data_IF_187493945791
#
_entry.id   IF_187493945791
#
_cell.length_a   1.000
_cell.length_b   1.000
_cell.length_c   1.000
_cell.angle_alpha   90.00
_cell.angle_beta   90.00
_cell.angle_gamma   90.00
#
_symmetry.space_group_name_H-M   'P 1'
#
loop_
_entity.id
_entity.type
_entity.pdbx_description
1 polymer ?
#
# COMPACT_ATOMS: atom_id res chain seq x y z
N UNK A 1 -9.95 10.66 -4.99
CA UNK A 1 -10.39 11.93 -3.46
C UNK A 1 -9.85 10.91 -2.05
N UNK A 2 -9.68 11.50 -0.97
CA UNK A 2 -9.38 11.16 0.22
C UNK A 2 -10.16 12.00 1.60
N UNK A 3 -11.50 11.04 1.86
CA UNK A 3 -12.23 11.28 2.24
C UNK A 3 -12.98 10.70 3.34
N UNK A 4 -12.25 9.98 3.75
CA UNK A 4 -12.45 9.54 5.35
C UNK A 4 -11.35 9.79 6.36
N UNK A 5 -11.94 10.53 7.18
CA UNK A 5 -11.32 11.03 8.51
C UNK A 5 -10.91 10.11 9.69
N UNK A 6 -9.10 9.91 9.64
CA UNK A 6 -8.91 9.02 10.87
C UNK A 6 -8.47 10.45 12.08
N UNK A 7 -9.24 9.66 13.20
CA UNK A 7 -8.58 10.47 14.68
C UNK A 7 -8.52 9.16 15.38
N UNK A 8 -6.84 9.48 16.03
CA UNK A 8 -6.43 8.80 16.95
C UNK A 8 -5.87 9.46 17.88
N UNK A 9 -5.59 9.28 19.26
CA UNK A 9 -5.37 9.78 20.50
C UNK A 9 -3.65 9.40 20.46
N UNK A 10 -2.86 9.99 20.96
CA UNK A 10 -1.75 10.25 21.03
C UNK A 10 -1.04 11.04 21.59
N UNK A 11 0.13 10.83 22.63
CA UNK A 11 0.82 11.76 23.21
C UNK A 11 1.55 13.06 22.76
N UNK A 12 1.80 13.70 23.60
CA UNK A 12 2.32 15.14 22.75
C UNK A 12 3.71 14.66 22.54
N UNK A 13 4.44 13.77 23.00
CA UNK A 13 5.72 12.89 22.64
C UNK A 13 5.51 12.45 21.18
N UNK A 14 4.76 11.67 21.16
CA UNK A 14 4.21 10.94 19.77
C UNK A 14 3.99 12.02 18.47
N UNK A 15 3.26 12.89 19.23
CA UNK A 15 3.35 13.87 17.96
C UNK A 15 4.21 14.86 17.35
N UNK A 16 5.12 14.93 18.35
CA UNK A 16 6.49 15.38 18.30
C UNK A 16 7.11 14.85 17.51
N UNK A 17 7.01 13.45 17.49
CA UNK A 17 7.68 12.35 16.81
C UNK A 17 7.62 12.65 14.71
N UNK A 18 6.01 12.23 14.99
CA UNK A 18 5.40 12.35 13.88
C UNK A 18 5.56 13.05 13.09
N UNK A 19 5.86 14.68 13.72
CA UNK A 19 6.08 16.10 13.02
C UNK A 19 7.67 16.05 12.59
N UNK A 20 8.57 15.40 12.86
CA UNK A 20 9.61 15.52 12.64
C UNK A 20 10.25 14.90 11.69
N UNK A 21 9.75 13.25 11.74
CA UNK A 21 9.74 12.44 10.34
C UNK A 21 8.89 12.67 9.21
N UNK A 22 7.93 13.28 9.77
CA UNK A 22 6.78 14.04 8.66
C UNK A 22 8.32 15.16 7.34
N UNK A 23 8.68 15.79 8.31
CA UNK A 23 9.61 17.18 8.07
C UNK A 23 10.74 16.84 7.13
N UNK A 24 11.40 15.96 7.58
CA UNK A 24 12.91 14.80 7.49
C UNK A 24 12.45 14.25 6.21
N UNK A 25 11.09 13.88 5.85
CA UNK A 25 10.74 13.02 4.37
C UNK A 25 9.99 14.09 3.99
N UNK A 26 10.46 15.43 3.70
CA UNK A 26 9.55 16.63 2.85
C UNK A 26 8.03 15.83 2.73
N UNK A 27 7.39 15.64 3.53
CA UNK A 27 5.79 14.93 3.17
C UNK A 27 4.70 16.32 4.71
N UNK A 28 3.92 15.41 4.31
CA UNK A 28 2.63 15.98 5.53
C UNK A 28 2.20 14.88 6.50
N UNK A 29 2.27 15.34 7.84
CA UNK A 29 1.96 13.79 8.73
C UNK A 29 1.03 12.89 7.99
N UNK A 30 -0.51 13.60 7.45
CA UNK A 30 -1.00 12.75 6.68
C UNK A 30 -0.25 11.84 6.02
N UNK A 31 0.73 12.34 4.87
CA UNK A 31 1.34 11.24 4.15
C UNK A 31 2.05 10.32 4.65
N UNK A 32 2.50 10.77 5.62
CA UNK A 32 3.63 9.55 6.73
C UNK A 32 3.04 8.86 6.82
N UNK A 33 1.64 8.78 7.39
CA UNK A 33 0.63 7.54 8.06
C UNK A 33 -0.15 7.27 7.59
N UNK A 34 -0.44 7.34 6.04
CA UNK A 34 -0.89 6.91 4.82
C UNK A 34 -0.13 6.06 4.25
N UNK A 35 1.33 6.76 3.64
CA UNK A 35 2.57 5.85 3.75
C UNK A 35 2.84 4.12 4.12
N UNK A 36 2.75 4.31 5.93
CA UNK A 36 2.55 3.51 6.43
C UNK A 36 1.36 2.52 6.40
N UNK A 37 0.47 3.29 6.64
CA UNK A 37 -1.00 2.35 6.03
C UNK A 37 -0.89 1.48 4.71
N UNK A 38 -0.12 1.58 3.89
CA UNK A 38 -0.11 1.35 2.49
C UNK A 38 0.60 -0.07 2.47
N UNK A 39 1.97 0.56 3.48
CA UNK A 39 2.71 -1.11 4.06
C UNK A 39 1.89 -2.04 4.59
N UNK A 40 0.91 -2.02 5.07
CA UNK A 40 0.29 -2.98 5.75
C UNK A 40 0.08 -3.85 4.50
N UNK A 41 -0.03 -5.66 5.11
CA UNK A 41 0.04 -6.57 4.23
C UNK A 41 -1.51 -6.52 3.50
N UNK A 42 -2.06 -6.43 2.69
CA UNK A 42 -3.60 -6.96 1.85
C UNK A 42 -3.47 -7.94 2.05
N UNK A 43 -3.82 -8.66 3.57
CA UNK A 43 -4.84 -9.84 3.52
C UNK A 43 -5.58 -10.17 2.66
N UNK A 44 -5.58 -10.36 0.98
CA UNK A 44 -6.68 -10.76 0.28
C UNK A 44 -7.06 -11.95 0.79
N UNK A 45 -8.10 -11.95 1.82
CA UNK A 45 -8.75 -13.03 2.05
C UNK A 45 -9.65 -13.07 0.85
N UNK A 46 -9.43 -14.27 0.27
CA UNK A 46 -10.06 -14.88 -1.05
C UNK A 46 -9.67 -14.15 -2.65
N UNK A 47 -9.37 -14.88 -3.71
CA UNK A 47 -8.75 -14.79 -4.91
C UNK A 47 -7.48 -13.64 -5.50
N UNK A 48 -6.58 -14.20 -5.43
CA UNK A 48 -5.56 -14.24 -6.87
C UNK A 48 -4.72 -15.74 -6.57
N UNK A 49 -4.74 -16.37 -7.78
CA UNK A 49 -4.00 -17.45 -8.19
C UNK A 49 -2.42 -16.94 -8.09
N UNK A 50 -1.26 -18.03 -8.12
CA UNK A 50 -0.07 -17.58 -8.07
C UNK A 50 0.33 -17.28 -9.14
N UNK A 51 1.23 -15.63 -9.50
CA UNK A 51 1.58 -15.28 -10.25
C UNK A 51 2.71 -15.87 -11.44
N UNK A 52 3.15 -17.69 -11.34
CA UNK A 52 3.72 -18.67 -11.96
C UNK A 52 2.89 -19.18 -13.42
N UNK A 53 1.46 -18.89 -13.63
CA UNK A 53 1.11 -19.50 -14.56
C UNK A 53 1.15 -18.67 -16.00
N UNK A 54 1.16 -17.30 -15.87
CA UNK A 54 0.80 -16.24 -17.56
C UNK A 54 2.66 -16.88 -18.14
N UNK A 55 2.56 -17.15 -19.13
CA UNK A 55 3.47 -17.16 -20.10
C UNK A 55 4.05 -18.95 -20.52
N UNK A 56 3.19 -19.61 -21.43
CA UNK A 56 4.00 -20.41 -22.39
C UNK A 56 2.61 -20.56 -23.78
N UNK A 57 2.76 -19.43 -24.73
CA UNK A 57 3.13 -20.21 -26.03
C UNK A 57 1.68 -20.47 -26.89
N UNK A 58 1.32 -19.49 -27.82
CA UNK A 58 0.39 -19.55 -28.87
C UNK A 58 1.21 -19.96 -29.78
N UNK A 59 1.05 -21.75 -30.73
CA UNK A 59 1.30 -21.54 -32.16
C UNK A 59 1.30 -23.12 -31.77
N UNK A 60 0.93 -23.88 -32.63
CA UNK A 60 0.68 -23.66 -34.27
C UNK A 60 -0.56 -24.48 -34.78
N UNK A 61 -0.82 -24.04 -35.98
CA UNK A 61 -1.67 -24.26 -37.32
C UNK A 61 -1.12 -25.62 -37.54
N UNK A 62 -2.25 -27.13 -37.69
CA UNK A 62 -2.16 -27.30 -39.02
C UNK A 62 -3.28 -28.55 -38.94
N UNK A 63 -4.31 -27.97 -40.18
CA UNK A 63 -5.02 -29.03 -40.62
C UNK A 63 -4.60 -29.97 -41.44
N UNK A 64 -4.92 -30.83 -41.43
CA UNK A 64 -5.83 -31.75 -42.47
C UNK A 64 -7.21 -32.14 -42.45
#
# INVERSE_FOLDING_TARGET
MKDKKLTIRITNFEKRQLAQEADRRGMTQSELIRSLIARFPVRVASALPNPKDSVQNSSLETKP
#
